data_IF_710163190145
#
_entry.id   IF_710163190145
#
_cell.length_a   1.000
_cell.length_b   1.000
_cell.length_c   1.000
_cell.angle_alpha   90.00
_cell.angle_beta   90.00
_cell.angle_gamma   90.00
#
_symmetry.space_group_name_H-M   'P 1'
#
loop_
_entity.id
_entity.type
_entity.pdbx_description
1 polymer ?
#
# COMPACT_ATOMS: atom_id res chain seq x y z
N UNK A 1 -29.91 61.83 -22.79
CA UNK A 1 -29.84 60.46 -22.94
C UNK A 1 -28.66 59.67 -22.75
N UNK A 2 -29.01 59.17 -21.16
CA UNK A 2 -27.18 58.44 -19.98
C UNK A 2 -27.52 57.17 -20.58
N UNK A 3 -26.60 56.16 -20.93
CA UNK A 3 -26.45 55.17 -20.78
C UNK A 3 -25.44 54.40 -19.95
N UNK A 4 -25.43 54.03 -19.10
CA UNK A 4 -24.64 53.35 -18.23
C UNK A 4 -24.28 52.41 -18.90
N UNK A 5 -22.36 52.19 -19.15
CA UNK A 5 -21.76 51.26 -19.53
C UNK A 5 -21.27 50.80 -18.08
N UNK A 6 -22.13 48.88 -18.11
CA UNK A 6 -21.99 48.28 -17.62
C UNK A 6 -20.24 47.88 -17.65
N UNK A 7 -19.67 47.90 -16.47
CA UNK A 7 -18.29 47.20 -16.16
C UNK A 7 -18.39 45.57 -16.49
N UNK A 8 -17.78 44.89 -17.32
CA UNK A 8 -17.53 43.41 -16.96
C UNK A 8 -16.54 42.77 -15.81
N UNK A 9 -16.84 42.70 -14.38
CA UNK A 9 -16.65 42.23 -13.42
C UNK A 9 -15.82 40.86 -13.56
N UNK A 10 -14.41 41.16 -13.58
CA UNK A 10 -13.98 39.46 -13.90
C UNK A 10 -14.01 38.35 -13.06
N UNK A 11 -14.95 38.13 -12.51
CA UNK A 11 -15.39 36.56 -11.91
C UNK A 11 -14.51 35.44 -12.48
N UNK A 12 -13.35 36.12 -12.28
CA UNK A 12 -12.65 34.50 -12.80
C UNK A 12 -12.76 33.50 -12.16
N UNK A 13 -13.00 32.73 -13.29
CA UNK A 13 -13.77 30.72 -12.51
C UNK A 13 -12.21 30.11 -12.44
N UNK A 14 -12.60 30.21 -10.89
CA UNK A 14 -11.44 29.42 -9.80
C UNK A 14 -12.27 27.64 -10.57
N UNK A 15 -11.83 27.04 -11.75
CA UNK A 15 -11.35 25.63 -11.43
C UNK A 15 -11.06 25.03 -10.88
N UNK A 16 -11.01 24.09 -10.00
CA UNK A 16 -9.66 23.76 -9.45
C UNK A 16 -9.11 22.77 -10.22
N UNK A 17 -8.05 23.80 -10.17
CA UNK A 17 -6.72 22.60 -10.94
C UNK A 17 -6.93 21.16 -9.91
N UNK A 18 -6.95 20.61 -10.76
CA UNK A 18 -6.70 19.23 -10.28
C UNK A 18 -5.30 19.04 -10.23
N UNK A 19 -4.35 19.47 -8.97
CA UNK A 19 -2.88 18.74 -9.37
C UNK A 19 -2.52 17.32 -10.06
N UNK A 20 -2.18 16.94 -11.09
CA UNK A 20 -2.02 15.86 -11.55
C UNK A 20 -0.77 15.42 -11.26
N UNK A 21 -0.33 14.49 -10.01
CA UNK A 21 0.53 13.63 -9.77
C UNK A 21 1.00 13.49 -10.86
N UNK A 22 2.59 13.61 -10.62
CA UNK A 22 3.42 13.13 -12.20
C UNK A 22 3.20 12.13 -11.84
N UNK A 23 3.13 11.62 -12.89
CA UNK A 23 2.59 10.20 -13.85
C UNK A 23 4.05 9.77 -13.98
N UNK A 24 4.51 9.10 -12.92
CA UNK A 24 6.10 8.80 -12.57
C UNK A 24 5.86 7.14 -13.37
N UNK A 25 6.86 7.58 -14.55
CA UNK A 25 6.96 6.27 -15.64
C UNK A 25 6.36 4.84 -15.47
N UNK A 26 5.43 4.41 -16.31
CA UNK A 26 5.01 3.12 -15.59
C UNK A 26 6.05 2.19 -15.91
N UNK A 27 6.86 1.97 -14.77
CA UNK A 27 8.05 0.85 -14.76
C UNK A 27 7.39 -0.12 -14.51
N UNK A 28 7.81 -1.28 -15.43
CA UNK A 28 7.22 -2.71 -15.66
C UNK A 28 7.65 -3.31 -14.31
N UNK A 29 6.39 -3.62 -13.65
CA UNK A 29 7.07 -3.96 -12.19
C UNK A 29 7.27 -5.28 -12.87
N UNK A 30 8.22 -5.88 -11.88
CA UNK A 30 8.89 -6.94 -12.48
C UNK A 30 8.10 -8.60 -11.61
N UNK A 31 7.41 -8.76 -13.16
CA UNK A 31 6.73 -9.57 -12.61
C UNK A 31 7.36 -11.14 -12.15
N UNK A 32 7.15 -10.99 -10.06
CA UNK A 32 7.75 -12.22 -9.27
C UNK A 32 7.44 -13.15 -9.14
N UNK A 33 7.18 -13.94 -10.57
CA UNK A 33 6.62 -15.45 -10.66
C UNK A 33 7.97 -16.59 -10.75
N UNK A 34 7.93 -17.19 -10.23
CA UNK A 34 7.31 -18.67 -9.99
C UNK A 34 7.55 -19.28 -8.80
N UNK A 35 8.28 -18.94 -7.84
CA UNK A 35 8.79 -19.88 -6.07
C UNK A 35 7.47 -19.11 -5.46
N UNK A 36 7.16 -18.22 -5.88
CA UNK A 36 6.10 -17.52 -4.57
C UNK A 36 4.29 -17.90 -4.61
N UNK A 37 3.89 -18.60 -5.84
CA UNK A 37 2.16 -18.89 -5.51
C UNK A 37 2.41 -19.87 -4.51
N UNK A 38 3.12 -21.07 -4.16
CA UNK A 38 2.83 -22.21 -2.87
C UNK A 38 2.72 -21.08 -1.39
N UNK A 39 3.72 -20.39 -1.16
CA UNK A 39 3.47 -20.06 -0.11
C UNK A 39 2.74 -18.39 -0.05
N UNK A 40 2.34 -18.25 -0.95
CA UNK A 40 1.20 -17.18 -1.01
C UNK A 40 0.00 -17.83 -0.81
N UNK A 41 -0.03 -19.07 -1.44
CA UNK A 41 -1.34 -19.74 -0.81
C UNK A 41 -1.68 -20.13 0.11
N UNK A 42 -0.27 -20.71 0.83
CA UNK A 42 -0.30 -21.23 2.18
C UNK A 42 -0.07 -19.94 3.34
N UNK A 43 -0.07 -18.77 2.95
CA UNK A 43 0.04 -17.77 3.37
C UNK A 43 -1.77 -17.05 3.45
N UNK A 44 -2.50 -16.96 2.35
CA UNK A 44 -3.73 -17.17 2.44
C UNK A 44 -4.69 -17.80 3.06
N UNK A 45 -4.27 -19.06 3.80
CA UNK A 45 -5.04 -19.54 4.60
C UNK A 45 -5.00 -18.97 6.20
N UNK A 46 -4.05 -18.46 6.49
CA UNK A 46 -3.40 -18.05 7.51
C UNK A 46 -3.90 -16.31 7.15
N UNK A 47 -4.29 -15.68 6.57
CA UNK A 47 -4.63 -14.09 6.19
C UNK A 47 -5.85 -14.64 5.04
N UNK A 48 -6.97 -14.80 5.37
CA UNK A 48 -8.12 -14.75 4.07
C UNK A 48 -8.18 -13.83 3.32
N UNK A 49 -8.02 -12.55 4.14
CA UNK A 49 -8.15 -10.99 3.14
C UNK A 49 -6.66 -10.57 2.64
N UNK A 50 -7.25 -10.76 1.17
CA UNK A 50 -6.05 -10.73 0.33
C UNK A 50 -5.64 -9.14 0.54
N UNK A 51 -5.89 -7.82 0.93
CA UNK A 51 -5.98 -6.93 1.02
C UNK A 51 -4.71 -6.54 1.41
N UNK A 52 -5.61 -7.08 2.84
CA UNK A 52 -4.51 -6.96 4.85
C UNK A 52 -3.50 -7.95 4.52
N UNK A 53 -2.91 -9.59 3.75
CA UNK A 53 -1.83 -9.95 3.07
C UNK A 53 -0.84 -9.44 2.81
N UNK A 54 -1.24 -8.42 1.60
CA UNK A 54 -0.70 -7.62 1.06
C UNK A 54 0.18 -6.79 2.05
N UNK A 55 -0.94 -5.58 2.65
CA UNK A 55 -0.07 -4.60 3.56
C UNK A 55 0.47 -5.37 4.62
N UNK A 56 0.60 -6.42 4.84
CA UNK A 56 1.25 -7.29 6.20
C UNK A 56 2.74 -7.82 5.42
N UNK A 57 2.63 -8.33 3.89
CA UNK A 57 3.61 -8.45 3.43
C UNK A 57 4.78 -7.27 2.95
N UNK A 58 3.92 -6.49 2.29
CA UNK A 58 5.00 -5.15 2.43
C UNK A 58 5.52 -4.65 3.41
N UNK A 59 4.98 -4.02 4.68
CA UNK A 59 5.18 -3.68 5.66
C UNK A 59 6.53 -5.06 6.17
N UNK A 60 6.51 -5.84 6.37
CA UNK A 60 7.32 -6.37 6.61
C UNK A 60 8.36 -6.83 6.15
N UNK A 61 8.40 -6.81 4.80
CA UNK A 61 9.55 -6.94 3.75
C UNK A 61 10.36 -5.37 3.49
N UNK A 62 9.70 -4.49 3.72
CA UNK A 62 10.45 -3.04 4.04
C UNK A 62 11.54 -3.04 5.93
N UNK A 63 10.41 -3.42 7.09
CA UNK A 63 11.10 -3.76 7.99
C UNK A 63 12.31 -5.02 7.81
N UNK A 64 12.72 -6.03 7.34
CA UNK A 64 13.50 -6.76 6.54
C UNK A 64 14.59 -5.91 5.77
N UNK A 65 14.15 -5.00 5.12
CA UNK A 65 15.01 -4.56 4.39
C UNK A 65 15.80 -3.31 4.84
N UNK A 66 15.31 -2.54 6.01
CA UNK A 66 16.30 -1.84 6.83
C UNK A 66 16.86 -2.34 7.96
N UNK A 67 16.77 -3.80 7.85
CA UNK A 67 17.70 -4.58 8.53
C UNK A 67 17.18 -5.35 9.79
N UNK A 68 15.79 -5.14 9.84
CA UNK A 68 15.07 -6.15 11.19
C UNK A 68 15.79 -7.40 11.01
N UNK A 69 15.57 -8.67 12.44
CA UNK A 69 15.51 -9.87 12.33
C UNK A 69 14.66 -10.20 12.10
N UNK A 70 14.92 -11.41 10.80
CA UNK A 70 13.99 -12.44 10.62
C UNK A 70 13.09 -13.20 12.20
N UNK A 71 11.92 -13.75 11.83
CA UNK A 71 11.39 -14.24 13.01
C UNK A 71 11.87 -16.45 12.35
N UNK A 72 12.43 -16.78 10.94
CA UNK A 72 12.37 -17.85 10.60
C UNK A 72 13.66 -18.12 9.98
N UNK A 73 14.01 -19.13 9.79
CA UNK A 73 15.52 -19.66 9.39
C UNK A 73 15.69 -19.08 8.53
N UNK A 74 16.58 -18.42 7.85
CA UNK A 74 16.60 -17.60 6.13
C UNK A 74 17.76 -18.23 5.48
N UNK A 75 17.33 -18.47 4.44
CA UNK A 75 18.92 -19.77 3.05
C UNK A 75 18.96 -18.06 2.38
N UNK A 76 20.93 -17.98 2.05
CA UNK A 76 21.19 -17.30 1.64
C UNK A 76 21.06 -16.59 0.00
N UNK A 77 20.08 -17.49 -0.16
CA UNK A 77 19.08 -17.70 -1.62
C UNK A 77 17.74 -16.50 -1.85
N UNK A 78 17.14 -16.97 -0.18
CA UNK A 78 15.81 -16.19 -0.31
C UNK A 78 15.20 -14.86 -0.26
N UNK A 79 14.33 -14.92 -0.82
CA UNK A 79 13.97 -13.22 -1.12
C UNK A 79 13.24 -12.96 0.44
N UNK A 80 13.39 -11.49 0.49
CA UNK A 80 12.78 -10.91 1.71
C UNK A 80 11.49 -11.02 1.68
N UNK A 81 10.73 -11.36 0.15
CA UNK A 81 8.88 -11.83 0.46
C UNK A 81 9.06 -13.07 0.58
N UNK A 82 9.98 -14.53 0.37
CA UNK A 82 9.41 -15.65 1.00
C UNK A 82 9.47 -15.54 2.44
N UNK A 83 10.60 -14.66 2.82
CA UNK A 83 11.04 -14.64 4.73
C UNK A 83 9.83 -13.82 4.77
N UNK A 84 9.02 -13.24 4.59
CA UNK A 84 7.78 -12.87 5.02
C UNK A 84 6.52 -13.58 4.73
N UNK A 85 6.35 -14.37 3.87
CA UNK A 85 5.50 -14.87 3.46
C UNK A 85 5.59 -16.25 4.78
N UNK A 86 6.85 -17.07 4.86
CA UNK A 86 7.14 -18.00 5.78
C UNK A 86 7.09 -17.42 7.16
N UNK A 87 7.38 -16.40 7.79
CA UNK A 87 6.84 -15.76 8.85
C UNK A 87 4.98 -15.53 9.37
N UNK A 88 4.46 -15.13 8.26
CA UNK A 88 3.27 -15.13 8.47
C UNK A 88 2.65 -17.04 8.38
N UNK A 89 2.80 -17.60 7.51
CA UNK A 89 2.68 -18.77 7.84
C UNK A 89 2.99 -19.41 8.73
N UNK A 90 4.16 -19.52 9.46
CA UNK A 90 4.73 -19.84 11.02
C UNK A 90 4.06 -19.46 11.93
N UNK A 91 2.79 -18.42 11.49
CA UNK A 91 1.79 -17.73 12.46
C UNK A 91 2.91 -16.35 13.43
N UNK A 92 4.01 -16.75 13.11
CA UNK A 92 4.93 -15.07 14.15
C UNK A 92 4.81 -14.09 14.02
N UNK A 93 4.16 -13.74 12.78
CA UNK A 93 3.91 -12.45 12.75
C UNK A 93 2.52 -11.74 12.82
N UNK A 94 2.62 -11.00 13.80
CA UNK A 94 1.00 -10.35 14.12
C UNK A 94 0.83 -9.45 13.35
N UNK A 95 -0.98 -8.72 13.66
CA UNK A 95 -1.52 -7.60 12.72
C UNK A 95 -2.55 -7.32 13.55
N UNK A 96 -2.58 -5.92 13.89
CA UNK A 96 -3.60 -5.20 14.03
C UNK A 96 -4.61 -4.71 13.06
N UNK A 97 -5.77 -4.67 13.22
CA UNK A 97 -6.88 -3.92 12.48
C UNK A 97 -6.99 -2.49 13.33
N UNK A 98 -6.46 -1.67 12.29
CA UNK A 98 -6.95 -0.59 12.85
C UNK A 98 -8.13 0.08 13.14
N UNK A 99 -9.34 -1.33 14.20
CA UNK A 99 -10.06 -0.92 14.30
C UNK A 99 -10.72 1.49 14.30
N UNK A 100 -11.20 2.02 13.12
CA UNK A 100 -11.42 3.38 13.64
C UNK A 100 -12.81 3.11 14.76
N UNK A 101 -12.62 3.33 15.53
CA UNK A 101 -14.03 3.63 16.93
C UNK A 101 -14.27 4.76 16.05
N UNK A 102 -15.81 4.63 16.07
CA UNK A 102 -16.44 6.09 15.58
C UNK A 102 -16.46 7.10 16.74
N UNK A 103 -15.90 6.94 18.08
CA UNK A 103 -16.11 7.43 18.87
C UNK A 103 -15.38 8.91 19.21
N UNK A 104 -15.43 9.43 18.60
CA UNK A 104 -15.14 10.61 17.84
C UNK A 104 -15.82 12.13 18.03
N UNK A 105 -17.14 12.00 18.54
CA UNK A 105 -18.39 13.17 18.14
C UNK A 105 -18.84 12.39 19.43
N UNK A 106 -18.16 14.29 20.47
CA UNK A 106 -18.95 14.48 21.45
C UNK A 106 -18.50 15.80 21.96
#
# INVERSE_FOLDING_TARGET
>A
MLVPQLTPSALAARMPVILQFPTEAIRPVPSLRHMTTQLLQEAAQVIPNQQLLINVVSKRVRQLGLGHRPMVETTPRMSLTDIALKEIIAGKLTYESLRESPDGAA
#
